data_IF_029787664477
#
_entry.id   IF_029787664477
#
_cell.length_a   1.000
_cell.length_b   1.000
_cell.length_c   1.000
_cell.angle_alpha   90.00
_cell.angle_beta   90.00
_cell.angle_gamma   90.00
#
_symmetry.space_group_name_H-M   'P 1'
#
loop_
_entity.id
_entity.type
_entity.pdbx_description
1 polymer ?
#
# COMPACT_ATOMS: atom_id res chain seq x y z
N UNK A 1 -13.50 21.77 -1.58
CA UNK A 1 -12.65 21.37 -0.63
C UNK A 1 -11.83 21.96 -0.10
N UNK A 2 -11.68 22.73 1.23
CA UNK A 2 -11.03 23.05 1.79
C UNK A 2 -9.85 21.93 2.30
N UNK A 3 -8.54 22.63 2.40
CA UNK A 3 -7.40 21.39 3.01
C UNK A 3 -7.60 20.58 4.13
N UNK A 4 -8.04 21.72 5.29
CA UNK A 4 -8.60 21.14 6.27
C UNK A 4 -9.62 19.76 6.51
N UNK A 5 -10.43 20.03 5.56
CA UNK A 5 -11.17 18.79 5.48
C UNK A 5 -10.84 17.62 4.81
N UNK A 6 -9.12 17.81 4.72
CA UNK A 6 -8.69 16.34 3.80
C UNK A 6 -8.16 14.99 5.07
N UNK A 7 -9.51 14.52 5.54
CA UNK A 7 -8.78 13.20 6.43
C UNK A 7 -8.04 12.04 5.68
N UNK A 8 -7.87 11.40 6.37
CA UNK A 8 -6.66 10.12 6.40
C UNK A 8 -7.23 8.81 7.08
N UNK A 9 -6.97 7.85 6.36
CA UNK A 9 -6.95 6.50 6.58
C UNK A 9 -5.26 5.79 6.56
N UNK A 10 -5.12 4.76 7.17
CA UNK A 10 -3.95 4.10 7.16
C UNK A 10 -4.42 2.45 6.84
N UNK A 11 -3.83 1.95 6.26
CA UNK A 11 -3.71 0.40 5.82
C UNK A 11 -2.46 -0.27 6.40
N UNK A 12 -2.19 -1.12 7.51
CA UNK A 12 -0.89 -1.79 7.72
C UNK A 12 -0.58 -2.88 7.46
N UNK A 13 0.11 -4.15 6.68
CA UNK A 13 -0.29 -5.35 6.23
C UNK A 13 1.35 -5.69 7.20
N UNK A 14 1.43 -6.78 7.77
CA UNK A 14 2.10 -6.82 9.21
C UNK A 14 2.86 -8.73 9.06
N UNK A 15 3.94 -9.19 9.17
CA UNK A 15 4.49 -10.15 9.12
C UNK A 15 3.94 -10.84 10.38
N UNK A 16 3.67 -12.03 10.46
CA UNK A 16 3.57 -12.87 11.56
C UNK A 16 4.72 -13.79 11.78
N UNK A 17 5.89 -14.23 13.11
CA UNK A 17 6.66 -14.75 13.08
C UNK A 17 7.07 -15.68 13.92
N UNK A 18 7.22 -16.38 14.31
CA UNK A 18 7.76 -17.68 15.15
C UNK A 18 8.87 -16.92 15.81
N UNK A 19 8.63 -16.93 17.20
CA UNK A 19 9.67 -16.24 18.28
C UNK A 19 11.46 -17.12 17.90
N UNK A 20 11.28 -18.23 17.88
CA UNK A 20 12.60 -19.11 17.76
C UNK A 20 13.29 -19.23 17.01
N UNK A 21 12.57 -19.92 15.71
CA UNK A 21 13.31 -19.83 14.28
C UNK A 21 13.49 -18.19 13.50
N UNK A 22 12.60 -17.49 14.04
CA UNK A 22 12.23 -16.06 13.28
C UNK A 22 11.77 -16.01 11.65
N UNK A 23 11.17 -17.17 11.38
CA UNK A 23 10.71 -17.53 9.84
C UNK A 23 9.23 -17.46 9.93
N UNK A 24 9.16 -16.38 8.92
CA UNK A 24 7.29 -16.50 8.78
C UNK A 24 6.11 -17.75 8.96
N UNK A 25 5.14 -17.33 9.70
CA UNK A 25 4.29 -18.59 10.40
C UNK A 25 2.76 -18.86 9.66
N UNK A 26 2.19 -19.57 9.41
CA UNK A 26 0.94 -19.65 9.12
C UNK A 26 -0.14 -19.69 10.30
N UNK A 27 -0.63 -19.10 10.59
CA UNK A 27 -1.54 -18.69 11.78
C UNK A 27 -2.80 -18.19 11.76
N UNK A 28 -2.84 -17.29 10.58
CA UNK A 28 -4.38 -16.63 10.81
C UNK A 28 -5.38 -17.44 11.18
N UNK A 29 -5.72 -18.82 10.73
CA UNK A 29 -6.75 -19.36 11.27
C UNK A 29 -7.65 -19.39 12.66
N UNK A 30 -6.27 -19.45 13.90
CA UNK A 30 -6.91 -19.54 15.30
C UNK A 30 -6.61 -18.34 15.09
N UNK A 31 -6.34 -17.29 15.21
CA UNK A 31 -5.83 -15.24 14.96
C UNK A 31 -7.27 -14.97 14.51
N UNK A 32 -7.65 -15.49 13.70
CA UNK A 32 -9.03 -14.99 13.35
C UNK A 32 -10.47 -15.22 14.60
N UNK A 33 -10.19 -16.64 14.86
CA UNK A 33 -11.47 -17.05 15.94
C UNK A 33 -11.43 -16.40 16.88
N UNK A 34 -10.09 -16.12 18.17
CA UNK A 34 -9.60 -15.63 19.03
C UNK A 34 -10.17 -13.85 18.75
N UNK A 35 -9.49 -13.03 17.55
CA UNK A 35 -10.06 -11.52 16.94
C UNK A 35 -11.41 -11.65 16.75
N UNK A 36 -12.05 -12.33 16.08
CA UNK A 36 -13.71 -12.17 15.37
C UNK A 36 -14.73 -11.72 16.40
N UNK A 37 -14.25 -12.19 17.79
CA UNK A 37 -15.02 -11.74 19.01
C UNK A 37 -15.29 -9.96 19.73
N UNK A 38 -14.01 -9.64 19.02
CA UNK A 38 -13.54 -8.36 19.61
C UNK A 38 -13.84 -6.71 18.49
N UNK A 39 -13.00 -7.60 16.92
CA UNK A 39 -12.72 -6.08 15.84
C UNK A 39 -13.69 -6.99 14.25
N UNK A 40 -14.55 -7.21 14.60
CA UNK A 40 -14.79 -7.61 12.95
C UNK A 40 -14.56 -7.13 11.58
N UNK A 41 -14.50 -5.64 11.56
CA UNK A 41 -14.21 -4.56 10.68
C UNK A 41 -13.07 -4.10 10.66
N UNK A 42 -12.33 -4.12 11.31
CA UNK A 42 -10.84 -3.38 11.44
C UNK A 42 -9.75 -4.24 11.53
N UNK A 43 -9.89 -5.73 11.09
CA UNK A 43 -8.58 -6.62 10.99
C UNK A 43 -9.41 -7.41 10.37
N UNK A 44 -8.68 -8.12 8.63
CA UNK A 44 -8.70 -8.55 7.73
C UNK A 44 -7.81 -9.80 7.55
N UNK A 45 -8.30 -10.93 7.30
CA UNK A 45 -7.09 -12.03 7.05
C UNK A 45 -7.07 -11.96 5.52
N UNK A 46 -5.45 -11.79 5.10
CA UNK A 46 -5.04 -11.34 3.73
C UNK A 46 -4.56 -12.81 3.14
N UNK A 47 -3.73 -12.80 1.99
CA UNK A 47 -3.40 -13.51 1.44
C UNK A 47 -3.17 -14.84 1.23
N UNK A 48 -2.12 -14.50 2.60
CA UNK A 48 -1.30 -16.01 3.11
C UNK A 48 -1.19 -15.74 4.79
N UNK A 49 -0.88 -16.90 4.99
CA UNK A 49 -1.81 -17.70 6.49
C UNK A 49 -0.36 -16.88 7.67
N UNK A 50 0.31 -15.73 7.17
CA UNK A 50 1.34 -15.26 7.77
C UNK A 50 1.45 -14.25 7.84
N UNK A 51 0.23 -13.07 6.96
CA UNK A 51 0.42 -11.42 6.58
C UNK A 51 -1.44 -11.17 7.23
N UNK A 52 -0.98 -9.89 8.58
CA UNK A 52 -2.20 -9.40 8.63
C UNK A 52 -2.58 -8.42 8.22
N UNK A 53 -3.40 -7.52 7.54
CA UNK A 53 -4.03 -6.82 7.20
C UNK A 53 -4.60 -5.76 8.42
N UNK A 54 -4.68 -4.41 8.63
CA UNK A 54 -5.24 -3.70 9.45
C UNK A 54 -5.35 -2.47 9.37
N UNK A 55 -6.62 -1.91 8.79
CA UNK A 55 -7.60 -0.25 8.63
C UNK A 55 -7.58 0.48 9.69
N UNK A 56 -7.07 1.86 9.66
CA UNK A 56 -7.54 2.33 10.77
C UNK A 56 -8.81 3.30 10.66
N UNK A 57 -9.43 3.67 11.83
CA UNK A 57 -10.12 4.91 11.33
C UNK A 57 -9.95 5.82 10.18
N UNK A 58 -11.21 6.08 9.90
CA UNK A 58 -11.22 7.66 9.35
C UNK A 58 -10.55 8.89 10.64
N UNK A 59 -9.85 9.34 9.89
CA UNK A 59 -9.29 10.23 11.03
C UNK A 59 -8.72 11.54 10.65
N UNK A 60 -9.13 12.82 11.33
CA UNK A 60 -9.21 14.23 10.93
C UNK A 60 -7.80 14.70 10.22
N UNK A 61 -6.59 14.39 11.28
CA UNK A 61 -5.29 14.62 10.97
C UNK A 61 -4.14 13.75 11.67
N UNK A 62 -3.36 14.43 12.08
CA UNK A 62 -2.37 13.09 12.14
C UNK A 62 -2.19 12.48 13.52
N UNK A 63 -2.70 13.37 14.59
CA UNK A 63 -2.81 13.12 15.70
C UNK A 63 -3.51 12.04 16.18
N UNK A 64 -4.89 11.97 15.77
CA UNK A 64 -5.97 11.05 15.23
C UNK A 64 -5.38 9.54 14.81
N UNK A 65 -4.57 10.08 13.85
CA UNK A 65 -3.45 8.62 13.04
C UNK A 65 -2.99 8.17 13.73
N UNK A 66 -1.57 9.00 14.59
CA UNK A 66 -0.74 8.02 15.26
C UNK A 66 -1.70 7.52 16.67
N UNK A 67 -3.04 8.02 16.84
CA UNK A 67 -3.85 7.14 18.08
C UNK A 67 -4.31 5.94 17.56
N UNK A 68 -4.74 5.71 16.19
CA UNK A 68 -5.33 4.44 15.77
C UNK A 68 -4.32 3.69 14.96
N UNK A 69 -2.97 4.10 14.72
CA UNK A 69 -1.92 3.30 14.20
C UNK A 69 -1.16 2.54 15.54
N UNK A 70 -1.47 3.48 16.99
CA UNK A 70 -0.64 2.96 18.10
C UNK A 70 -1.50 2.17 18.45
N UNK A 71 -2.83 2.21 18.48
CA UNK A 71 -3.45 1.06 18.60
C UNK A 71 -4.18 -0.20 17.67
N UNK A 72 -3.78 -0.14 16.74
CA UNK A 72 -3.55 -1.12 16.08
C UNK A 72 -2.64 -1.68 16.32
N UNK A 73 -1.20 -1.49 16.13
CA UNK A 73 0.17 -2.02 16.53
C UNK A 73 -0.26 -2.75 17.95
N UNK A 74 -0.33 -2.28 18.87
CA UNK A 74 -0.73 -2.35 20.34
C UNK A 74 -1.23 -4.13 20.02
N UNK A 75 -2.75 -3.41 19.46
CA UNK A 75 -3.87 -4.82 19.31
C UNK A 75 -3.00 -6.12 18.92
N UNK A 76 -2.18 -5.80 17.31
CA UNK A 76 -1.87 -7.12 16.64
C UNK A 76 -0.45 -7.64 17.05
N UNK A 77 0.33 -6.96 17.87
CA UNK A 77 1.15 -7.70 18.90
C UNK A 77 0.35 -8.54 20.13
N UNK A 78 -0.38 -8.22 20.91
CA UNK A 78 -1.64 -8.64 21.96
C UNK A 78 -1.96 -9.80 21.42
N UNK A 79 -2.42 -9.80 20.08
CA UNK A 79 -2.86 -10.92 19.64
C UNK A 79 -1.84 -12.13 19.36
N UNK A 80 -0.98 -11.43 18.37
CA UNK A 80 0.38 -12.09 18.18
C UNK A 80 0.91 -13.21 19.68
N UNK A 81 1.42 -12.61 20.75
CA UNK A 81 1.80 -12.86 21.78
C UNK A 81 0.97 -13.77 22.57
N UNK A 82 -0.58 -13.47 22.75
CA UNK A 82 -1.32 -14.61 23.06
C UNK A 82 -1.31 -16.00 22.57
N UNK A 83 -0.65 -16.24 21.30
CA UNK A 83 -0.25 -17.03 20.48
C UNK A 83 0.88 -17.43 20.14
N UNK A 84 1.92 -17.09 21.26
CA UNK A 84 3.21 -17.54 20.82
C UNK A 84 3.83 -17.00 19.73
N UNK A 85 3.51 -16.08 19.27
CA UNK A 85 3.95 -15.16 17.92
C UNK A 85 4.57 -13.91 17.82
N UNK A 86 5.27 -13.19 17.29
CA UNK A 86 5.66 -11.80 17.24
C UNK A 86 5.37 -11.34 15.60
N UNK A 87 5.45 -9.83 15.79
CA UNK A 87 4.83 -9.10 14.59
C UNK A 87 6.07 -8.24 14.08
N UNK A 88 6.13 -8.24 12.33
CA UNK A 88 7.04 -7.28 12.47
C UNK A 88 6.65 -6.47 11.39
N UNK A 89 7.06 -5.39 11.09
CA UNK A 89 6.78 -4.33 9.78
C UNK A 89 7.52 -3.98 9.02
N UNK A 90 7.83 -4.30 8.23
CA UNK A 90 8.93 -4.05 6.98
C UNK A 90 8.59 -5.07 5.67
N UNK A 91 8.91 -4.22 4.52
CA UNK A 91 7.95 -4.62 3.34
C UNK A 91 8.31 -6.14 2.55
N UNK A 92 9.46 -6.53 3.23
CA UNK A 92 9.47 -7.92 2.86
C UNK A 92 10.13 -8.86 4.40
N UNK A 93 9.69 -9.61 4.51
CA UNK A 93 10.82 -10.79 5.12
C UNK A 93 12.27 -11.44 4.77
N UNK A 94 13.06 -11.07 5.33
CA UNK A 94 14.66 -11.56 4.73
C UNK A 94 15.33 -12.48 4.49
N UNK A 95 14.50 -13.65 5.25
CA UNK A 95 15.13 -15.16 4.62
C UNK A 95 13.54 -15.97 4.15
N UNK A 96 12.66 -16.29 4.57
CA UNK A 96 11.60 -16.89 4.55
C UNK A 96 11.08 -17.02 2.99
N UNK A 97 10.38 -17.97 2.89
CA UNK A 97 10.79 -18.58 1.31
C UNK A 97 9.10 -18.67 1.36
N UNK A 98 8.48 -17.88 0.42
CA UNK A 98 6.96 -18.14 -0.43
C UNK A 98 6.65 -19.80 -0.64
N UNK A 99 7.68 -19.94 -0.78
CA UNK A 99 7.34 -21.48 -1.91
C UNK A 99 6.89 -22.48 -0.38
N UNK A 100 7.30 -22.06 0.98
CA UNK A 100 7.29 -22.83 2.17
C UNK A 100 6.07 -22.22 2.88
N UNK A 101 5.00 -21.36 2.64
CA UNK A 101 4.36 -20.60 3.45
C UNK A 101 2.79 -21.72 3.08
N UNK A 102 1.88 -21.18 4.19
CA UNK A 102 0.70 -22.06 3.66
C UNK A 102 -0.31 -21.02 3.35
N UNK A 103 -1.59 -21.44 2.80
CA UNK A 103 -2.55 -20.53 1.76
C UNK A 103 -3.81 -20.34 3.01
N UNK A 104 -4.07 -19.39 3.34
CA UNK A 104 -5.80 -19.06 4.08
C UNK A 104 -6.86 -19.37 3.91
N UNK A 105 -6.74 -19.44 2.16
CA UNK A 105 -8.53 -19.53 1.79
C UNK A 105 -8.22 -19.94 0.32
N UNK A 106 -8.25 -21.31 0.25
CA UNK A 106 -8.12 -21.92 -1.22
C UNK A 106 -9.44 -21.89 -2.25
N UNK A 107 -10.40 -21.05 -2.33
CA UNK A 107 -10.96 -20.70 -2.89
C UNK A 107 -10.57 -19.32 -3.21
N UNK A 108 -10.56 -18.17 -2.83
CA UNK A 108 -9.94 -16.99 -3.38
C UNK A 108 -8.73 -17.37 -3.64
N UNK A 109 -7.32 -17.99 -3.17
CA UNK A 109 -6.43 -17.85 -4.04
C UNK A 109 -6.25 -19.04 -5.42
N UNK A 110 -7.23 -20.14 -5.22
CA UNK A 110 -7.41 -20.27 -6.68
C UNK A 110 -7.79 -19.47 -7.51
N UNK A 111 -8.64 -18.74 -7.46
CA UNK A 111 -9.06 -17.87 -8.48
C UNK A 111 -7.85 -17.01 -8.51
N UNK A 112 -6.95 -16.30 -7.66
CA UNK A 112 -5.93 -15.13 -8.11
C UNK A 112 -4.60 -16.44 -8.83
N UNK A 113 -4.55 -17.32 -8.45
CA UNK A 113 -3.71 -18.21 -8.66
C UNK A 113 -4.12 -18.62 -10.34
N UNK A 114 -5.29 -19.06 -10.82
CA UNK A 114 -5.85 -19.46 -11.94
C UNK A 114 -5.87 -17.39 -12.55
N UNK A 115 -5.97 -16.93 -12.52
CA UNK A 115 -6.00 -15.16 -13.23
C UNK A 115 -4.60 -15.03 -13.26
N UNK A 116 -3.68 -14.95 -12.43
CA UNK A 116 -2.18 -14.47 -12.13
C UNK A 116 -1.01 -15.64 -12.37
N UNK A 117 -1.62 -17.29 -11.82
CA UNK A 117 -0.66 -17.68 -12.57
C UNK A 117 0.73 -17.99 -11.62
N UNK A 118 1.61 -18.26 -11.71
CA UNK A 118 2.76 -18.19 -10.80
C UNK A 118 3.54 -17.05 -10.19
N UNK A 119 3.02 -15.93 -10.73
CA UNK A 119 3.44 -14.53 -10.09
C UNK A 119 2.77 -14.33 -8.77
N UNK A 120 1.70 -15.00 -8.94
CA UNK A 120 0.61 -14.78 -7.39
C UNK A 120 1.38 -15.31 -6.44
N UNK A 121 1.87 -16.55 -6.20
CA UNK A 121 2.57 -17.57 -5.17
C UNK A 121 4.17 -16.48 -4.99
N UNK A 122 4.22 -15.36 -5.21
CA UNK A 122 5.59 -14.49 -4.73
C UNK A 122 5.12 -13.60 -3.78
N UNK A 123 3.64 -13.10 -4.19
CA UNK A 123 2.99 -12.35 -3.48
C UNK A 123 3.09 -12.40 -1.71
N UNK A 124 4.52 -12.48 -1.13
CA UNK A 124 4.94 -12.11 0.31
C UNK A 124 5.20 -10.99 0.68
N UNK A 125 5.04 -9.89 0.12
CA UNK A 125 5.08 -8.34 0.17
C UNK A 125 4.37 -7.63 1.19
N UNK A 126 4.80 -6.88 2.14
CA UNK A 126 3.75 -6.11 3.09
C UNK A 126 3.72 -4.86 2.75
N UNK A 127 3.18 -3.81 2.12
CA UNK A 127 2.44 -2.44 2.36
C UNK A 127 2.52 -1.71 3.43
N UNK A 128 2.29 -0.30 3.14
CA UNK A 128 1.31 0.95 4.12
C UNK A 128 0.73 1.23 2.74
N UNK A 129 -0.36 1.31 3.30
CA UNK A 129 -1.53 2.24 2.23
C UNK A 129 -2.13 3.22 3.21
N UNK A 130 -2.25 4.46 2.24
CA UNK A 130 -2.59 5.86 2.74
C UNK A 130 -3.63 6.01 2.32
N UNK A 131 -5.05 6.92 2.63
CA UNK A 131 -5.96 7.08 1.81
C UNK A 131 -6.43 8.60 2.67
N UNK A 132 -6.54 9.57 1.61
CA UNK A 132 -6.77 10.34 1.59
C UNK A 132 -8.14 11.09 0.88
N UNK A 133 -8.79 11.55 2.14
CA UNK A 133 -10.21 11.86 1.70
C UNK A 133 -10.13 13.18 0.65
N UNK A 134 -11.11 13.09 -0.48
CA UNK A 134 -11.43 13.49 -1.65
C UNK A 134 -12.50 13.72 -2.26
N UNK A 135 -13.45 14.24 -1.55
CA UNK A 135 -15.05 13.74 -1.92
C UNK A 135 -15.33 14.19 -3.33
N UNK A 136 -14.66 15.07 -4.29
CA UNK A 136 -14.98 15.63 -6.02
C UNK A 136 -14.29 14.71 -6.49
N UNK A 137 -15.33 13.80 -7.19
CA UNK A 137 -14.47 12.91 -8.03
C UNK A 137 -13.38 13.58 -9.11
N UNK A 138 -13.73 14.61 -9.67
CA UNK A 138 -12.89 15.41 -10.62
C UNK A 138 -11.68 16.17 -10.43
N UNK A 139 -12.03 16.33 -9.30
CA UNK A 139 -10.54 16.71 -7.98
C UNK A 139 -9.73 15.71 -7.47
N UNK A 140 -10.18 14.23 -7.42
CA UNK A 140 -9.55 13.66 -6.58
C UNK A 140 -8.58 12.78 -8.22
N UNK A 141 -9.25 12.72 -9.36
CA UNK A 141 -8.27 12.85 -10.54
C UNK A 141 -7.06 13.88 -11.22
N UNK A 142 -7.46 15.21 -10.92
CA UNK A 142 -6.79 16.29 -11.44
C UNK A 142 -5.75 15.72 -10.10
N UNK A 143 -5.85 15.48 -8.75
CA UNK A 143 -4.57 15.78 -7.94
C UNK A 143 -4.47 13.96 -8.10
N UNK A 144 -4.17 13.19 -8.39
CA UNK A 144 -3.57 12.10 -8.96
C UNK A 144 -2.71 12.29 -9.90
N UNK A 145 -2.92 12.31 -11.12
CA UNK A 145 -2.13 13.17 -11.91
C UNK A 145 -1.08 14.01 -11.90
N UNK A 146 -1.27 14.94 -11.44
CA UNK A 146 0.03 15.54 -10.32
C UNK A 146 0.72 15.01 -9.14
N UNK A 147 0.37 14.09 -8.78
CA UNK A 147 0.81 13.59 -7.40
C UNK A 147 1.93 12.45 -7.93
N UNK A 148 1.75 11.70 -9.19
CA UNK A 148 2.26 10.86 -9.41
C UNK A 148 3.55 11.45 -9.98
N UNK A 149 3.85 12.58 -9.88
CA UNK A 149 5.78 13.27 -9.70
C UNK A 149 6.03 13.29 -8.50
N UNK A 150 5.44 13.21 -7.57
CA UNK A 150 6.09 13.15 -5.73
C UNK A 150 6.56 11.82 -5.35
N UNK A 151 5.70 10.63 -5.97
CA UNK A 151 5.68 9.25 -5.34
C UNK A 151 7.12 8.60 -5.53
N UNK A 152 7.67 8.81 -6.18
CA UNK A 152 9.10 8.12 -6.03
C UNK A 152 9.78 9.08 -4.73
N UNK A 153 9.74 10.05 -4.08
CA UNK A 153 10.16 11.03 -2.59
C UNK A 153 9.66 9.97 -1.75
N UNK A 154 8.45 9.95 -2.32
CA UNK A 154 7.26 8.76 -0.83
C UNK A 154 8.02 7.68 -0.74
N UNK A 155 8.35 7.10 -1.36
CA UNK A 155 9.02 5.65 -2.06
C UNK A 155 10.41 5.76 -1.66
N UNK A 156 11.30 6.36 -1.93
CA UNK A 156 12.49 7.03 -1.06
C UNK A 156 12.40 6.84 0.69
N UNK A 157 11.40 7.61 1.18
CA UNK A 157 11.62 7.48 2.51
C UNK A 157 10.96 6.30 3.27
N UNK A 158 10.30 5.36 2.61
CA UNK A 158 9.58 4.50 3.32
C UNK A 158 10.05 3.14 2.99
N UNK A 159 11.17 3.00 2.20
CA UNK A 159 11.67 1.84 1.82
C UNK A 159 12.46 1.21 3.14
N UNK A 160 11.74 -0.32 3.29
CA UNK A 160 12.34 -1.10 4.46
C UNK A 160 12.35 -2.06 4.00
N UNK A 161 12.59 -3.01 2.54
CA UNK A 161 12.65 -4.26 2.20
C UNK A 161 13.85 -4.51 1.38
N UNK A 162 15.24 -4.38 1.83
CA UNK A 162 16.17 -4.58 1.37
C UNK A 162 16.99 -6.26 1.24
N UNK A 163 15.96 -7.26 1.99
CA UNK A 163 16.42 -8.73 2.02
C UNK A 163 15.42 -9.28 1.31
N UNK A 164 15.73 -10.72 0.69
CA UNK A 164 14.67 -11.56 -0.36
C UNK A 164 15.29 -12.90 0.21
N UNK A 165 14.32 -13.44 0.65
CA UNK A 165 15.24 -15.17 0.74
C UNK A 165 16.61 -15.53 0.69
N UNK A 166 17.04 -15.09 1.86
CA UNK A 166 18.50 -14.79 2.72
C UNK A 166 19.40 -13.93 2.09
N UNK A 167 18.99 -13.18 1.14
CA UNK A 167 19.76 -12.61 0.01
C UNK A 167 19.92 -10.99 0.32
N UNK A 168 20.95 -10.34 0.15
CA UNK A 168 20.49 -8.93 0.28
C UNK A 168 21.08 -8.75 -1.00
N UNK A 169 19.64 -7.46 -1.45
CA UNK A 169 19.42 -7.95 -3.20
C UNK A 169 20.13 -6.41 -3.87
N UNK A 170 20.73 -5.74 -3.03
CA UNK A 170 21.20 -4.49 -3.22
C UNK A 170 20.37 -3.59 -3.82
N UNK A 171 19.07 -3.58 -3.46
CA UNK A 171 17.98 -2.57 -3.40
C UNK A 171 17.84 -2.50 -2.43
N UNK A 172 16.61 -0.72 -1.67
CA UNK A 172 16.34 -0.72 -0.77
C UNK A 172 14.62 -1.17 -0.71
N UNK A 173 13.85 -0.90 -1.86
CA UNK A 173 12.69 -1.46 -2.10
C UNK A 173 12.32 -2.74 -2.53
N UNK A 174 13.07 -4.10 -2.44
CA UNK A 174 12.42 -5.21 -3.05
C UNK A 174 11.18 -5.39 -3.48
N UNK A 175 10.17 -5.31 -2.76
CA UNK A 175 8.75 -5.44 -2.26
C UNK A 175 8.07 -4.95 -4.01
N UNK A 176 8.72 -3.20 -3.92
CA UNK A 176 8.24 -2.78 -5.52
C UNK A 176 8.57 -3.86 -6.32
N UNK A 177 9.64 -4.20 -6.66
CA UNK A 177 10.09 -4.81 -7.23
C UNK A 177 9.31 -6.68 -7.97
N UNK A 178 8.92 -6.99 -6.87
CA UNK A 178 8.22 -8.52 -6.58
C UNK A 178 6.63 -7.89 -6.93
N UNK A 179 5.91 -6.44 -7.15
CA UNK A 179 4.64 -6.17 -6.87
C UNK A 179 4.48 -6.02 -8.45
N UNK A 180 5.78 -5.40 -9.19
CA UNK A 180 5.88 -4.88 -10.50
C UNK A 180 5.58 -6.08 -11.62
N UNK A 181 5.89 -7.25 -11.09
CA UNK A 181 5.77 -8.16 -12.18
C UNK A 181 4.23 -8.53 -12.29
N UNK A 182 3.22 -7.99 -11.36
CA UNK A 182 2.24 -8.37 -11.62
C UNK A 182 1.32 -7.57 -12.93
N UNK A 183 0.20 -7.68 -13.73
CA UNK A 183 -0.45 -7.05 -14.63
C UNK A 183 -1.04 -5.44 -13.53
N UNK A 184 -1.28 -4.52 -14.42
CA UNK A 184 -1.86 -3.19 -14.04
C UNK A 184 -1.26 -2.48 -12.59
N UNK A 185 0.21 -2.62 -12.10
CA UNK A 185 0.83 -2.07 -11.32
C UNK A 185 1.52 -1.05 -11.50
N UNK A 186 2.17 -0.22 -11.07
CA UNK A 186 2.67 0.72 -11.64
C UNK A 186 2.61 2.13 -11.40
N UNK A 187 2.62 3.17 -12.11
CA UNK A 187 1.69 4.56 -11.98
C UNK A 187 0.55 4.05 -12.86
N UNK A 188 -0.24 5.35 -12.55
CA UNK A 188 -1.29 5.50 -13.40
C UNK A 188 -0.76 6.39 -14.38
N UNK A 189 -1.39 5.90 -16.31
CA UNK A 189 -1.67 6.96 -16.96
C UNK A 189 -2.57 8.06 -16.58
N UNK A 190 -2.56 9.56 -17.27
CA UNK A 190 -3.19 10.87 -16.56
C UNK A 190 -4.54 10.45 -17.85
N UNK A 191 -5.58 11.09 -17.26
CA UNK A 191 -7.02 11.10 -17.26
C UNK A 191 -7.83 12.87 -17.36
N UNK A 192 -7.86 13.25 -18.07
CA UNK A 192 -8.52 14.60 -18.79
C UNK A 192 -9.81 14.45 -17.62
N UNK A 193 -10.62 13.34 -17.31
CA UNK A 193 -11.86 13.20 -16.27
C UNK A 193 -12.11 12.41 -15.91
N UNK A 194 -13.06 12.32 -14.26
CA UNK A 194 -13.21 10.99 -13.50
C UNK A 194 -14.14 10.03 -14.93
N UNK A 195 -14.95 10.74 -15.47
CA UNK A 195 -15.93 10.09 -16.53
C UNK A 195 -14.75 9.39 -17.19
N UNK A 196 -13.68 9.41 -17.97
CA UNK A 196 -12.89 9.04 -18.68
C UNK A 196 -12.32 8.15 -17.82
N UNK A 197 -11.75 7.90 -16.50
CA UNK A 197 -11.38 7.06 -15.87
C UNK A 197 -12.19 5.98 -15.29
N UNK A 198 -13.77 6.65 -15.42
CA UNK A 198 -14.65 5.67 -15.27
C UNK A 198 -14.78 4.51 -16.52
N UNK A 199 -14.92 5.19 -17.55
CA UNK A 199 -15.22 4.54 -18.96
C UNK A 199 -13.99 3.08 -18.81
N UNK A 200 -12.48 3.55 -18.41
CA UNK A 200 -11.73 2.61 -18.69
C UNK A 200 -11.64 1.48 -17.26
N UNK A 201 -12.49 1.75 -16.38
CA UNK A 201 -12.67 0.81 -15.39
C UNK A 201 -13.75 -0.19 -15.53
N UNK A 202 -15.14 0.73 -16.04
CA UNK A 202 -15.98 -0.30 -16.56
C UNK A 202 -15.64 -1.02 -18.14
N UNK A 203 -14.48 -0.50 -18.96
CA UNK A 203 -14.20 -1.37 -20.16
C UNK A 203 -13.98 -2.93 -19.63
N UNK A 204 -12.65 -2.42 -18.38
CA UNK A 204 -11.67 -3.54 -17.98
C UNK A 204 -12.89 -4.85 -17.32
N UNK A 205 -13.81 -4.55 -16.45
CA UNK A 205 -14.85 -5.36 -16.32
C UNK A 205 -15.52 -5.97 -17.20
N UNK A 206 -16.27 -5.20 -17.83
CA UNK A 206 -17.03 -5.31 -18.80
C UNK A 206 -16.16 -6.78 -20.32
N UNK A 207 -15.11 -6.56 -20.54
CA UNK A 207 -14.07 -7.21 -21.27
C UNK A 207 -13.53 -8.56 -20.26
N UNK A 208 -13.72 -8.45 -19.02
CA UNK A 208 -13.27 -9.72 -17.99
C UNK A 208 -11.99 -9.63 -17.68
N UNK A 209 -11.26 -8.34 -18.35
CA UNK A 209 -9.84 -8.54 -17.64
C UNK A 209 -9.57 -8.20 -15.99
N UNK A 210 -10.82 -7.84 -15.56
CA UNK A 210 -10.71 -7.68 -14.12
C UNK A 210 -12.70 -8.13 -13.62
N UNK A 211 -12.40 -8.74 -12.40
CA UNK A 211 -14.15 -9.36 -11.83
C UNK A 211 -14.41 -7.67 -11.31
N UNK A 212 -13.55 -7.17 -10.59
CA UNK A 212 -13.92 -6.30 -9.52
C UNK A 212 -12.87 -4.97 -9.47
N UNK A 213 -12.89 -3.41 -9.35
CA UNK A 213 -12.26 -2.55 -9.46
C UNK A 213 -10.83 -2.67 -8.47
N UNK A 214 -10.70 -3.41 -7.43
CA UNK A 214 -9.66 -3.94 -7.03
C UNK A 214 -8.27 -4.36 -7.20
N UNK A 215 -8.84 -5.07 -8.27
CA UNK A 215 -7.53 -5.56 -9.62
C UNK A 215 -7.02 -4.38 -10.08
N UNK A 216 -6.91 -3.44 -9.68
CA UNK A 216 -6.57 -2.82 -10.71
C UNK A 216 -5.12 -1.44 -9.52
N UNK A 217 -4.00 -2.50 -9.49
CA UNK A 217 -2.93 -2.28 -8.26
C UNK A 217 -1.59 -0.98 -8.39
N UNK A 218 -2.29 0.17 -9.13
CA UNK A 218 -1.37 1.21 -9.39
C UNK A 218 -0.97 1.56 -7.84
N UNK A 219 -0.12 2.62 -8.09
CA UNK A 219 1.21 3.06 -6.68
C UNK A 219 0.42 4.17 -6.29
N UNK A 220 -1.07 5.03 -7.32
CA UNK A 220 -1.81 5.56 -6.59
C UNK A 220 -3.22 5.33 -7.36
N UNK A 221 -4.40 5.35 -6.64
CA UNK A 221 -5.70 5.42 -7.41
C UNK A 221 -6.79 5.95 -6.84
N UNK A 222 -8.08 6.44 -7.55
CA UNK A 222 -8.99 6.44 -6.22
C UNK A 222 -9.77 5.29 -6.05
N UNK A 223 -9.67 5.45 -4.87
CA UNK A 223 -10.40 4.17 -4.38
C UNK A 223 -11.82 3.74 -4.55
N UNK A 224 -12.37 2.51 -5.06
CA UNK A 224 -13.52 2.48 -5.55
C UNK A 224 -14.75 2.42 -4.99
N UNK A 225 -15.09 2.49 -3.60
CA UNK A 225 -15.87 2.50 -2.68
C UNK A 225 -15.82 3.69 -1.61
N UNK A 226 -14.80 3.92 -1.54
CA UNK A 226 -14.57 5.10 -0.56
C UNK A 226 -14.05 6.20 -1.42
N UNK A 227 -14.42 7.62 -0.85
CA UNK A 227 -14.10 9.08 -1.71
C UNK A 227 -12.68 9.47 -1.48
N UNK A 228 -11.80 8.41 -1.39
CA UNK A 228 -10.81 8.56 -1.09
C UNK A 228 -9.63 8.35 -2.46
N UNK A 229 -8.67 9.25 -2.33
CA UNK A 229 -7.37 8.91 -3.10
C UNK A 229 -6.76 7.98 -2.21
N UNK A 230 -6.04 6.82 -2.76
CA UNK A 230 -5.46 5.90 -1.97
C UNK A 230 -4.13 5.56 -2.64
N UNK A 231 -2.70 5.77 -1.60
CA UNK A 231 -1.37 5.56 -2.02
C UNK A 231 -1.22 4.64 -1.75
N UNK A 232 -0.67 3.83 -2.46
CA UNK A 232 -0.17 2.01 -2.13
C UNK A 232 1.11 1.88 -2.69
N UNK A 233 2.05 2.61 -2.95
CA UNK A 233 3.71 2.67 -3.38
C UNK A 233 4.42 2.38 -1.93
N UNK A 234 4.41 2.85 -0.91
CA UNK A 234 5.32 2.52 0.09
C UNK A 234 5.40 1.09 1.09
N UNK A 235 6.33 0.86 1.06
CA UNK A 235 6.49 -0.54 2.29
C UNK A 235 6.03 -0.27 3.24
N UNK A 236 5.96 -1.36 3.92
CA UNK A 236 5.42 -1.22 5.09
C UNK A 236 6.68 -0.60 5.81
N UNK A 237 6.44 0.27 7.08
CA UNK A 237 7.27 1.22 7.41
C UNK A 237 7.67 0.09 8.68
N UNK A 238 8.98 0.50 9.50
CA UNK A 238 8.96 0.17 11.15
C UNK A 238 8.60 0.50 11.68
N UNK A 239 8.93 2.13 12.09
CA UNK A 239 8.62 2.94 13.08
C UNK A 239 7.00 4.04 12.72
N UNK A 240 6.63 3.74 14.01
CA UNK A 240 4.92 4.72 14.25
C UNK A 240 5.68 6.01 13.50
N UNK A 241 6.90 6.71 13.83
CA UNK A 241 7.16 8.62 14.00
C UNK A 241 7.21 8.39 12.09
N UNK A 242 7.57 7.41 11.68
CA UNK A 242 7.95 7.31 10.08
C UNK A 242 6.78 7.37 9.58
N UNK A 243 5.89 6.11 9.43
CA UNK A 243 4.34 5.78 8.95
C UNK A 243 3.88 7.72 9.42
N UNK A 244 3.83 8.16 10.46
CA UNK A 244 2.87 9.89 10.18
C UNK A 244 4.05 10.21 9.57
N UNK A 245 5.26 10.30 9.24
CA UNK A 245 5.82 11.37 8.79
C UNK A 245 5.64 11.30 6.96
N UNK A 246 5.76 10.27 6.98
CA UNK A 246 4.95 9.98 5.71
C UNK A 246 3.71 9.87 4.92
N UNK A 247 2.47 9.64 6.32
CA UNK A 247 1.31 10.14 5.73
C UNK A 247 0.94 11.45 5.88
N UNK A 248 1.36 12.14 7.03
CA UNK A 248 1.46 13.75 6.70
C UNK A 248 2.28 14.82 5.78
N UNK A 249 3.03 14.00 5.33
CA UNK A 249 3.82 14.50 3.79
C UNK A 249 2.92 14.41 2.92
N UNK A 250 2.18 13.02 2.90
CA UNK A 250 1.04 12.68 1.40
C UNK A 250 0.44 13.86 1.71
N UNK A 251 -0.45 13.65 3.10
CA UNK A 251 -1.31 15.16 3.15
C UNK A 251 -1.54 16.05 2.53
N UNK A 252 0.04 17.08 2.97
CA UNK A 252 0.37 18.24 2.69
C UNK A 252 0.90 18.33 1.01
N UNK A 253 1.20 17.74 0.31
CA UNK A 253 1.23 17.18 -0.96
C UNK A 253 -0.43 17.36 -1.64
N UNK A 254 -0.79 16.30 -1.05
CA UNK A 254 -2.40 16.61 -1.76
C UNK A 254 -2.49 18.05 -1.14
N UNK A 255 -3.08 18.71 -0.15
CA UNK A 255 -3.22 19.84 0.02
C UNK A 255 -2.43 21.09 -0.31
N UNK A 256 -1.71 20.82 -0.80
CA UNK A 256 -0.96 22.02 -1.39
C UNK A 256 -1.40 21.76 -2.88
N UNK A 257 -1.26 20.72 -3.58
CA UNK A 257 -2.02 20.74 -4.97
C UNK A 257 -3.13 21.35 -5.23
N UNK A 258 -4.17 20.82 -4.07
CA UNK A 258 -5.60 21.77 -4.27
C UNK A 258 -5.46 22.83 -4.12
N UNK A 259 -5.03 23.55 -3.04
CA UNK A 259 -4.76 25.08 -2.92
C UNK A 259 -4.10 25.62 -4.55
N UNK A 260 -3.17 24.84 -5.11
CA UNK A 260 -2.45 25.49 -6.21
C UNK A 260 -3.96 25.83 -7.33
N UNK A 261 -4.77 24.54 -7.10
CA UNK A 261 -5.96 23.85 -8.51
C UNK A 261 -7.23 25.33 -8.10
N UNK A 262 -7.06 25.94 -6.60
CA UNK A 262 -8.07 26.92 -5.81
C UNK A 262 -7.40 28.23 -6.64
N UNK A 263 -5.99 28.51 -7.18
CA UNK A 263 -5.55 29.57 -8.01
C UNK A 263 -5.52 29.40 -9.18
N UNK A 264 -6.29 28.59 -9.55
CA UNK A 264 -5.92 28.15 -11.28
C UNK A 264 -4.94 27.71 -11.52
N UNK A 265 -4.03 27.23 -11.07
CA UNK A 265 -2.44 26.49 -11.15
C UNK A 265 -2.67 25.04 -10.77
N UNK A 266 -1.93 24.29 -11.49
CA UNK A 266 -1.20 22.94 -11.81
C UNK A 266 -0.04 22.58 -11.59
N UNK A 267 0.70 21.74 -10.96
CA UNK A 267 1.53 21.10 -11.29
C UNK A 267 1.67 20.34 -12.53
N UNK A 268 3.39 20.41 -13.08
CA UNK A 268 3.68 20.09 -14.22
C UNK A 268 3.17 18.34 -14.09
N UNK A 269 2.44 17.84 -15.07
CA UNK A 269 2.33 16.24 -15.64
C UNK A 269 3.54 15.96 -16.22
N UNK A 270 4.56 14.90 -15.37
CA UNK A 270 5.50 14.63 -16.32
C UNK A 270 5.13 13.40 -17.24
N UNK A 271 6.02 13.00 -18.37
CA UNK A 271 5.86 11.43 -19.37
C UNK A 271 6.38 10.86 -17.96
N UNK A 272 5.32 9.40 -17.93
CA UNK A 272 5.17 8.36 -16.78
C UNK A 272 7.12 7.48 -17.13
N UNK A 273 7.34 7.52 -18.07
CA UNK A 273 9.16 7.08 -17.81
C UNK A 273 9.91 8.04 -17.14
N UNK A 274 10.02 9.32 -17.21
CA UNK A 274 10.85 9.97 -16.65
C UNK A 274 10.31 10.12 -14.89
N UNK A 275 9.22 9.56 -14.19
CA UNK A 275 8.90 9.91 -13.01
C UNK A 275 8.96 8.04 -12.78
N UNK A 276 9.22 6.69 -13.76
CA UNK A 276 9.53 5.61 -13.39
C UNK A 276 11.02 5.36 -13.45
N UNK A 277 11.91 6.37 -14.06
CA UNK A 277 13.67 6.43 -13.55
C UNK A 277 13.66 7.06 -12.01
N UNK A 278 12.97 7.59 -11.68
CA UNK A 278 13.16 8.25 -10.54
C UNK A 278 12.37 7.36 -9.74
N UNK A 279 11.23 6.45 -9.86
CA UNK A 279 11.32 5.57 -8.81
C UNK A 279 11.98 4.19 -8.85
N UNK A 280 12.73 3.89 -9.82
CA UNK A 280 13.67 2.85 -10.07
C UNK A 280 14.70 3.51 -9.04
N UNK A 281 15.21 4.42 -9.00
CA UNK A 281 16.38 5.53 -8.19
C UNK A 281 16.20 5.07 -6.59
N UNK A 282 14.50 5.09 -6.66
CA UNK A 282 13.84 5.33 -5.00
C UNK A 282 14.16 4.01 -4.34
N UNK A 283 13.94 2.82 -5.04
CA UNK A 283 13.71 1.25 -5.19
C UNK A 283 14.87 1.03 -5.04
N UNK A 284 16.09 1.48 -5.51
CA UNK A 284 17.63 0.96 -5.45
C UNK A 284 18.03 1.60 -4.49
N UNK A 285 18.35 2.93 -4.43
CA UNK A 285 19.24 3.57 -3.44
C UNK A 285 18.55 4.33 -2.23
N UNK A 286 16.97 4.47 -2.59
CA UNK A 286 16.39 4.70 -0.86
C UNK A 286 16.98 6.61 -1.04
N UNK A 287 16.94 6.85 -0.09
CA UNK A 287 17.71 8.46 0.72
C UNK A 287 18.79 8.82 0.57
N UNK A 288 19.72 7.72 0.16
CA UNK A 288 20.79 7.84 -0.57
C UNK A 288 21.40 8.23 -2.27
N UNK A 289 19.68 7.80 -2.72
CA UNK A 289 19.64 8.17 -4.08
C UNK A 289 19.47 9.54 -4.78
N UNK A 290 19.43 9.76 -5.62
CA UNK A 290 19.62 11.05 -7.12
C UNK A 290 18.55 11.18 -7.79
N UNK A 291 17.74 11.68 -7.44
CA UNK A 291 16.62 11.58 -8.28
C UNK A 291 17.08 12.85 -9.49
N UNK A 292 16.19 12.89 -10.62
CA UNK A 292 16.26 13.74 -11.63
C UNK A 292 15.47 14.70 -11.42
N UNK A 293 15.72 16.02 -12.35
CA UNK A 293 14.83 17.02 -12.74
C UNK A 293 14.76 17.62 -13.83
N UNK A 294 13.50 17.51 -14.25
CA UNK A 294 12.76 17.71 -15.53
C UNK A 294 12.04 18.65 -15.87
#
# INVERSE_FOLDING_TARGET
MNPDELTLGIEEEYQIIDPDTRELTSYISEFLEKGRMVFRDQVKPEFLQSQIEVGSRVCRNIEEAREEVTRLRRLVCEIGEKSNHKIVAAGTHPFSRWQEQEVTDKERYKNLVADLQFIARRLLIFGMHVHVGIPNRELRIDIMNQICYFLPHILALSTSSPFWQGHNTGLKSYRSVVFADLPRTGLPEPFDSADEYEHLVQMLVHTHCIDEPTKIWWDVRPHPRFPTLEFRICDCITKIEDVLSVTALLQAVVAKLIQLRRRNQSWRIYRQVLIDENKWRAIKDGLDGRLIDF
#
